data_IF_786507380703
#
_entry.id   IF_786507380703
#
_cell.length_a   1.000
_cell.length_b   1.000
_cell.length_c   1.000
_cell.angle_alpha   90.00
_cell.angle_beta   90.00
_cell.angle_gamma   90.00
#
_symmetry.space_group_name_H-M   'P 1'
#
loop_
_entity.id
_entity.type
_entity.pdbx_description
1 polymer ?
#
# COMPACT_ATOMS: atom_id res chain seq x y z
N UNK A 1 -31.98 -50.80 -14.64
CA UNK A 1 -32.27 -49.13 -14.27
C UNK A 1 -31.02 -48.46 -13.94
N UNK A 2 -30.32 -48.06 -14.83
CA UNK A 2 -29.19 -47.15 -14.55
C UNK A 2 -29.76 -45.72 -13.96
N UNK A 3 -29.26 -45.45 -12.90
CA UNK A 3 -29.54 -44.31 -12.24
C UNK A 3 -28.23 -43.14 -13.21
N UNK A 4 -28.46 -42.26 -13.70
CA UNK A 4 -27.84 -41.26 -14.75
C UNK A 4 -27.19 -40.52 -13.30
N UNK A 5 -26.05 -40.56 -13.10
CA UNK A 5 -25.72 -39.24 -11.80
C UNK A 5 -25.47 -38.20 -12.49
N UNK A 6 -26.12 -37.25 -12.61
CA UNK A 6 -25.81 -35.83 -13.10
C UNK A 6 -24.76 -35.25 -12.36
N UNK A 7 -23.96 -34.54 -13.33
CA UNK A 7 -22.17 -34.18 -13.29
C UNK A 7 -22.81 -33.23 -11.90
N UNK A 8 -22.04 -32.57 -11.36
CA UNK A 8 -21.91 -31.78 -9.72
C UNK A 8 -22.00 -30.09 -10.46
N UNK A 9 -22.89 -29.56 -10.22
CA UNK A 9 -22.76 -28.46 -10.69
C UNK A 9 -21.82 -26.99 -11.58
N UNK A 10 -20.20 -27.90 -10.32
CA UNK A 10 -19.27 -27.50 -10.01
C UNK A 10 -18.32 -27.49 -11.31
N UNK A 11 -18.75 -28.58 -11.71
CA UNK A 11 -17.87 -29.72 -12.80
C UNK A 11 -18.72 -28.55 -14.22
N UNK A 12 -19.88 -28.19 -14.46
CA UNK A 12 -20.45 -27.50 -15.73
C UNK A 12 -20.27 -26.22 -15.67
N UNK A 13 -19.26 -25.52 -14.74
CA UNK A 13 -18.82 -24.04 -14.82
C UNK A 13 -17.44 -24.27 -15.64
N UNK A 14 -17.07 -24.86 -15.70
CA UNK A 14 -15.31 -25.00 -16.09
C UNK A 14 -15.60 -25.40 -17.66
N UNK A 15 -16.91 -25.74 -17.94
CA UNK A 15 -16.84 -25.90 -19.51
C UNK A 15 -17.15 -24.31 -20.44
N UNK A 16 -17.79 -23.65 -19.90
CA UNK A 16 -18.17 -22.76 -20.39
C UNK A 16 -17.66 -21.86 -21.25
N UNK A 17 -16.06 -22.31 -21.27
CA UNK A 17 -14.68 -21.91 -21.83
C UNK A 17 -15.34 -21.65 -23.43
N UNK A 18 -14.43 -20.12 -23.46
CA UNK A 18 -14.10 -19.74 -24.90
C UNK A 18 -14.10 -20.57 -26.59
N UNK A 19 -15.49 -20.60 -27.00
CA UNK A 19 -15.62 -20.92 -28.00
C UNK A 19 -14.22 -20.84 -29.00
N UNK A 20 -13.48 -22.03 -29.46
CA UNK A 20 -12.55 -22.24 -30.01
C UNK A 20 -11.01 -22.40 -29.41
N UNK A 21 -11.19 -22.49 -27.87
CA UNK A 21 -9.97 -23.34 -27.15
C UNK A 21 -9.73 -24.53 -26.86
N UNK A 22 -8.34 -24.95 -27.02
CA UNK A 22 -8.37 -26.38 -26.81
C UNK A 22 -7.62 -26.72 -25.39
N UNK A 23 -8.48 -27.93 -25.07
CA UNK A 23 -8.79 -28.19 -23.67
C UNK A 23 -7.26 -28.50 -22.97
N UNK A 24 -7.37 -27.98 -21.90
CA UNK A 24 -5.94 -28.00 -21.14
C UNK A 24 -5.31 -26.38 -21.44
N UNK A 25 -5.72 -25.52 -21.98
CA UNK A 25 -5.11 -24.17 -22.36
C UNK A 25 -5.73 -22.88 -21.69
N UNK A 26 -4.80 -22.50 -20.60
CA UNK A 26 -5.29 -21.15 -20.38
C UNK A 26 -5.53 -20.00 -20.75
N UNK A 27 -5.88 -19.75 -21.54
CA UNK A 27 -5.91 -18.09 -22.36
C UNK A 27 -5.09 -17.34 -21.21
N UNK A 28 -5.54 -17.06 -20.17
CA UNK A 28 -4.90 -16.22 -19.17
C UNK A 28 -4.23 -16.53 -17.71
N UNK A 29 -4.08 -17.60 -17.68
CA UNK A 29 -3.23 -18.52 -16.53
C UNK A 29 -1.96 -19.41 -17.40
N UNK A 30 -0.69 -19.64 -16.99
CA UNK A 30 0.23 -20.65 -17.21
C UNK A 30 -0.10 -21.92 -16.38
N UNK A 31 0.20 -23.25 -16.33
CA UNK A 31 -0.38 -24.73 -15.67
C UNK A 31 0.27 -23.93 -14.31
N UNK A 32 1.43 -23.11 -13.95
CA UNK A 32 2.21 -23.04 -12.40
C UNK A 32 0.95 -22.19 -11.71
N UNK A 33 -0.13 -21.30 -12.48
CA UNK A 33 -1.05 -20.63 -12.21
C UNK A 33 -1.13 -18.91 -12.40
N UNK A 34 0.44 -18.59 -12.61
CA UNK A 34 0.78 -17.27 -13.02
C UNK A 34 0.16 -16.93 -14.50
N UNK A 35 -0.09 -15.29 -14.45
CA UNK A 35 -0.72 -15.04 -15.70
C UNK A 35 0.43 -14.91 -17.02
N UNK A 36 -0.68 -14.79 -17.93
CA UNK A 36 0.02 -15.01 -19.62
C UNK A 36 0.18 -13.81 -19.61
N UNK A 37 1.26 -13.39 -20.57
CA UNK A 37 0.93 -11.93 -21.02
C UNK A 37 -0.45 -11.34 -21.24
N UNK A 38 -1.14 -11.86 -21.85
CA UNK A 38 -2.58 -11.73 -22.03
C UNK A 38 -3.81 -11.67 -21.35
N UNK A 39 -3.00 -12.70 -19.96
CA UNK A 39 -3.81 -12.59 -18.48
C UNK A 39 -3.68 -11.53 -18.07
N UNK A 40 -2.01 -10.75 -17.99
CA UNK A 40 -1.75 -10.02 -17.28
C UNK A 40 -2.27 -8.49 -18.00
N UNK A 41 -2.62 -8.15 -19.10
CA UNK A 41 -3.06 -7.41 -19.82
C UNK A 41 -4.75 -7.19 -19.87
N UNK A 42 -5.09 -8.54 -19.22
CA UNK A 42 -6.84 -8.22 -19.43
C UNK A 42 -7.27 -7.91 -17.72
N UNK A 43 -6.04 -8.29 -17.16
CA UNK A 43 -6.20 -8.53 -15.54
C UNK A 43 -5.49 -7.08 -14.73
N UNK A 44 -4.36 -6.30 -15.67
CA UNK A 44 -4.03 -5.79 -15.18
C UNK A 44 -4.73 -4.37 -15.39
N UNK A 45 -5.57 -4.35 -14.00
CA UNK A 45 -6.03 -3.28 -13.97
C UNK A 45 -5.52 -2.24 -14.01
N UNK A 46 -5.27 -1.05 -14.53
CA UNK A 46 -4.85 0.06 -14.57
C UNK A 46 -5.30 1.06 -13.56
N UNK A 47 -4.70 0.65 -12.26
CA UNK A 47 -5.14 0.67 -10.71
C UNK A 47 -5.73 2.05 -10.37
N UNK A 48 -4.67 2.93 -11.09
CA UNK A 48 -4.49 4.70 -10.74
C UNK A 48 -5.72 5.38 -11.62
N UNK A 49 -6.18 5.03 -12.81
CA UNK A 49 -7.56 5.55 -13.40
C UNK A 49 -8.64 4.96 -12.61
N UNK A 50 -8.57 4.13 -11.72
CA UNK A 50 -9.70 3.82 -10.65
C UNK A 50 -9.87 4.95 -9.51
N UNK A 51 -8.76 5.09 -8.98
CA UNK A 51 -8.77 6.18 -7.83
C UNK A 51 -9.65 7.17 -8.69
N UNK A 52 -10.75 7.67 -7.57
CA UNK A 52 -11.66 9.43 -8.00
C UNK A 52 -11.08 9.93 -6.85
N UNK A 53 -10.44 11.18 -7.68
CA UNK A 53 -10.36 12.13 -6.53
C UNK A 53 -11.69 12.57 -6.32
N UNK A 54 -12.19 13.34 -4.99
CA UNK A 54 -13.75 13.85 -4.50
C UNK A 54 -13.71 15.66 -5.14
N UNK A 55 -14.72 15.71 -4.92
CA UNK A 55 -14.90 17.52 -5.30
C UNK A 55 -13.95 18.01 -3.53
N UNK A 56 -13.75 17.55 -2.70
CA UNK A 56 -12.89 17.93 -1.48
C UNK A 56 -11.68 17.76 -1.84
N UNK A 57 -11.24 17.28 -2.72
CA UNK A 57 -9.67 16.86 -2.70
C UNK A 57 -9.20 15.53 -1.73
N UNK A 58 -10.28 14.68 -1.13
CA UNK A 58 -9.90 13.00 -0.71
C UNK A 58 -10.50 12.36 -2.10
N UNK A 59 -9.65 11.06 -1.76
CA UNK A 59 -9.86 9.96 -2.97
C UNK A 59 -10.61 8.87 -1.95
N UNK A 60 -11.15 8.45 -3.02
CA UNK A 60 -12.24 7.13 -3.34
C UNK A 60 -11.13 5.71 -3.60
N UNK A 61 -11.03 4.94 -3.22
CA UNK A 61 -10.68 3.64 -3.63
C UNK A 61 -12.19 2.79 -3.43
N UNK A 62 -12.53 2.57 -5.44
CA UNK A 62 -13.42 1.55 -5.20
C UNK A 62 -13.01 0.19 -4.75
N UNK A 63 -14.69 -0.43 -4.11
CA UNK A 63 -14.37 -1.60 -4.38
C UNK A 63 -14.35 -2.79 -5.74
N UNK A 64 -13.61 -3.80 -4.90
CA UNK A 64 -12.66 -4.82 -5.86
C UNK A 64 -11.24 -3.86 -6.96
N UNK A 65 -10.81 -2.96 -6.26
CA UNK A 65 -9.59 -2.43 -6.27
C UNK A 65 -8.17 -3.34 -5.93
N UNK A 66 -7.29 -3.58 -6.24
CA UNK A 66 -6.41 -4.51 -6.07
C UNK A 66 -4.76 -3.82 -5.23
N UNK A 67 -4.77 -3.98 -4.12
CA UNK A 67 -3.04 -3.96 -3.78
C UNK A 67 -2.18 -4.83 -3.66
N UNK A 68 -1.54 -4.36 -3.39
CA UNK A 68 0.31 -5.85 -3.43
C UNK A 68 0.65 -5.29 -1.71
N UNK A 69 0.80 -6.17 -0.85
CA UNK A 69 1.41 -6.15 0.37
C UNK A 69 2.80 -7.53 0.27
N UNK A 70 3.67 -6.46 0.73
CA UNK A 70 5.04 -7.72 1.20
C UNK A 70 4.63 -8.07 2.52
N UNK A 71 5.02 -8.93 3.00
CA UNK A 71 4.65 -9.39 4.27
C UNK A 71 4.84 -11.02 4.90
N UNK A 72 3.85 -11.31 5.30
CA UNK A 72 3.59 -12.65 6.03
C UNK A 72 2.64 -13.27 4.87
N UNK A 73 2.62 -14.63 5.39
CA UNK A 73 1.65 -15.02 4.94
C UNK A 73 -0.13 -14.84 5.50
N UNK A 74 0.05 -14.74 6.52
CA UNK A 74 -1.66 -13.78 7.03
C UNK A 74 -1.13 -12.42 6.71
N UNK A 75 -2.83 -12.11 7.04
CA UNK A 75 -3.19 -10.46 7.30
C UNK A 75 -2.38 -9.84 8.40
N UNK A 76 -1.29 -9.88 8.43
CA UNK A 76 -0.65 -9.00 9.57
C UNK A 76 -0.66 -7.62 9.67
N UNK A 77 -1.91 -6.78 9.93
CA UNK A 77 -1.68 -5.19 10.66
C UNK A 77 -0.59 -5.22 11.24
N UNK A 78 0.28 -3.80 11.81
CA UNK A 78 0.72 -3.67 12.16
C UNK A 78 0.36 -3.48 14.24
N UNK A 79 1.60 -3.18 14.73
CA UNK A 79 0.75 -3.47 16.37
C UNK A 79 -0.28 -1.97 16.70
N UNK A 80 -0.18 -1.01 15.61
CA UNK A 80 -0.90 -0.10 15.59
C UNK A 80 -2.34 -0.36 14.90
N UNK A 81 -2.11 -1.70 14.14
CA UNK A 81 -3.32 -2.05 13.25
C UNK A 81 -3.78 -1.47 11.66
N UNK A 82 -2.62 -0.82 11.29
CA UNK A 82 -3.01 -0.29 10.30
C UNK A 82 -2.35 -1.15 9.54
N UNK A 83 -2.79 -1.09 7.90
CA UNK A 83 -2.60 -2.46 7.14
C UNK A 83 -1.64 -1.44 5.71
N UNK A 84 -0.30 -1.72 5.60
CA UNK A 84 0.39 -0.62 4.89
C UNK A 84 0.45 -1.85 3.31
N UNK A 85 -0.16 -1.15 2.27
CA UNK A 85 -0.43 -1.51 0.98
C UNK A 85 0.48 -0.43 0.00
N UNK A 86 0.47 -1.33 -1.16
CA UNK A 86 0.65 -0.40 -2.63
C UNK A 86 -0.24 -0.55 -3.70
N UNK A 87 -0.01 0.02 -4.94
CA UNK A 87 -0.73 -0.77 -6.05
C UNK A 87 0.09 -0.47 -7.22
N UNK A 88 0.19 -1.31 -8.54
CA UNK A 88 1.06 -1.26 -9.15
C UNK A 88 2.36 -2.27 -9.40
N UNK A 89 3.08 -2.35 -10.31
CA UNK A 89 3.63 -3.79 -10.48
C UNK A 89 5.26 -3.19 -10.06
N UNK A 90 5.63 -1.92 -10.41
CA UNK A 90 6.63 -1.06 -9.96
C UNK A 90 7.17 -0.74 -8.30
N UNK A 91 5.82 -0.16 -7.92
CA UNK A 91 6.03 -0.89 -6.64
C UNK A 91 6.20 -1.69 -5.62
N UNK A 92 5.23 -2.95 -6.11
CA UNK A 92 5.32 -4.43 -5.65
C UNK A 92 6.71 -5.00 -5.24
N UNK A 93 7.46 -4.84 -6.73
CA UNK A 93 9.16 -4.84 -7.11
C UNK A 93 9.82 -4.47 -6.74
N UNK A 94 9.82 -3.11 -5.70
CA UNK A 94 10.58 -2.24 -5.23
C UNK A 94 10.23 -2.76 -3.75
N UNK A 95 8.93 -2.99 -2.98
CA UNK A 95 9.03 -3.50 -1.56
C UNK A 95 9.76 -4.93 -1.87
N UNK A 96 9.22 -6.27 -2.60
CA UNK A 96 10.26 -7.45 -3.01
C UNK A 96 11.40 -6.96 -2.71
N UNK A 97 12.28 -6.35 -3.39
CA UNK A 97 14.09 -6.09 -3.25
C UNK A 97 14.21 -5.36 -2.19
N UNK A 98 13.09 -4.79 -1.87
CA UNK A 98 13.64 -3.98 0.19
C UNK A 98 13.26 -5.50 1.18
N UNK A 99 12.17 -5.61 1.26
CA UNK A 99 11.57 -6.14 2.14
C UNK A 99 11.48 -7.80 1.93
N UNK A 100 11.92 -8.44 0.89
CA UNK A 100 11.81 -9.64 0.75
C UNK A 100 12.97 -10.59 1.24
N UNK A 101 13.35 -11.61 1.19
CA UNK A 101 14.11 -12.87 2.50
C UNK A 101 15.14 -12.38 2.08
N UNK A 102 15.97 -11.61 2.72
CA UNK A 102 17.20 -11.37 2.88
C UNK A 102 17.66 -12.44 4.04
N UNK A 103 19.23 -12.64 3.99
CA UNK A 103 19.70 -13.22 5.33
C UNK A 103 19.56 -11.82 6.90
N UNK A 104 20.16 -11.08 6.53
CA UNK A 104 19.50 -10.33 7.77
C UNK A 104 18.23 -10.22 7.98
N UNK A 105 17.12 -9.59 7.29
CA UNK A 105 16.17 -9.94 7.71
C UNK A 105 15.53 -11.26 7.94
N UNK A 106 15.87 -12.31 7.90
CA UNK A 106 15.32 -13.23 8.12
C UNK A 106 15.85 -13.67 10.05
N UNK A 107 17.15 -12.99 10.05
CA UNK A 107 18.05 -12.90 11.36
C UNK A 107 17.11 -12.24 11.79
N UNK A 108 16.20 -11.29 11.85
CA UNK A 108 15.73 -10.56 12.78
C UNK A 108 14.35 -10.25 12.24
N UNK A 109 13.85 -11.03 11.63
CA UNK A 109 12.48 -11.38 11.59
C UNK A 109 11.43 -10.84 10.76
N UNK A 110 12.46 -9.57 10.07
CA UNK A 110 11.70 -9.03 9.63
C UNK A 110 11.52 -8.98 7.87
N UNK A 111 11.92 -9.75 7.54
CA UNK A 111 12.14 -10.58 6.02
C UNK A 111 10.43 -10.74 5.66
N UNK A 112 10.04 -10.07 4.08
CA UNK A 112 8.53 -10.66 3.75
C UNK A 112 8.86 -11.82 3.10
N UNK A 113 7.98 -12.70 3.54
CA UNK A 113 7.86 -14.43 2.84
C UNK A 113 6.59 -14.39 1.80
N UNK A 114 6.32 -13.06 1.67
CA UNK A 114 5.34 -13.42 0.82
C UNK A 114 5.03 -12.31 -0.25
N UNK A 115 4.50 -12.02 -1.45
CA UNK A 115 3.54 -11.14 -2.03
C UNK A 115 2.20 -10.81 -1.76
N UNK A 116 1.17 -10.44 -1.02
CA UNK A 116 -0.23 -10.82 -0.88
C UNK A 116 -1.09 -9.93 -1.83
N UNK A 117 -1.77 -10.73 -2.60
CA UNK A 117 -2.80 -9.46 -3.46
C UNK A 117 -4.22 -9.59 -2.34
N UNK A 118 -4.48 -7.90 -2.11
CA UNK A 118 -5.39 -7.72 -1.38
C UNK A 118 -6.48 -6.74 -1.75
N UNK A 119 -7.74 -7.40 -1.85
CA UNK A 119 -9.05 -7.02 -2.67
C UNK A 119 -9.32 -6.04 -1.90
N UNK A 120 -10.03 -5.03 -2.43
CA UNK A 120 -10.74 -3.86 -1.50
C UNK A 120 -12.53 -4.42 -1.73
N UNK A 121 -12.96 -4.95 -0.33
CA UNK A 121 -14.50 -5.22 -0.12
C UNK A 121 -15.64 -4.15 -0.38
N UNK A 122 -15.65 -2.91 0.39
CA UNK A 122 -16.33 -1.86 0.21
C UNK A 122 -15.57 -0.39 -0.27
N UNK A 123 -15.60 0.49 -0.37
CA UNK A 123 -15.03 2.18 -1.27
C UNK A 123 -14.15 2.53 -0.08
N UNK A 124 -13.05 2.95 0.05
CA UNK A 124 -11.97 3.04 0.77
C UNK A 124 -11.91 4.82 0.66
N UNK A 125 -12.37 5.32 1.53
CA UNK A 125 -12.20 7.06 1.58
C UNK A 125 -10.87 7.61 2.20
N UNK A 126 -10.21 8.24 1.62
CA UNK A 126 -8.02 8.79 1.56
C UNK A 126 -8.31 9.96 1.84
N UNK A 127 -8.08 11.07 2.85
CA UNK A 127 -7.16 12.23 2.63
C UNK A 127 -6.25 12.00 1.60
N UNK A 128 -6.55 13.72 1.28
CA UNK A 128 -5.20 14.25 0.50
C UNK A 128 -4.37 14.29 1.02
N UNK A 129 -2.93 14.75 0.68
CA UNK A 129 -1.86 15.04 1.78
C UNK A 129 -2.41 16.09 2.26
N UNK A 130 -2.71 17.30 1.67
CA UNK A 130 -3.45 18.32 2.40
C UNK A 130 -3.90 18.11 3.71
N UNK A 131 -5.09 17.36 3.57
CA UNK A 131 -5.51 16.99 4.55
C UNK A 131 -5.37 16.58 5.57
N UNK A 132 -4.18 15.57 5.05
CA UNK A 132 -3.24 14.56 6.05
C UNK A 132 -3.10 15.45 7.40
N UNK A 133 -2.16 16.74 6.42
CA UNK A 133 -1.42 17.33 7.58
C UNK A 133 -1.92 18.23 8.47
N UNK A 134 -3.58 18.91 7.65
CA UNK A 134 -4.13 19.32 8.28
C UNK A 134 -5.08 18.61 9.82
N UNK A 135 -5.31 17.77 9.30
CA UNK A 135 -6.01 16.27 10.62
C UNK A 135 -5.25 16.27 11.48
N UNK A 136 -3.64 15.87 10.70
CA UNK A 136 -2.89 15.56 11.95
C UNK A 136 -2.56 16.98 12.85
N UNK A 137 -2.23 18.15 11.88
CA UNK A 137 -1.94 19.36 12.81
C UNK A 137 -2.83 19.42 13.82
N UNK A 138 -4.86 20.02 13.60
CA UNK A 138 -5.53 19.41 14.36
C UNK A 138 -5.48 18.82 15.89
N UNK A 139 -4.97 17.55 15.60
CA UNK A 139 -5.04 16.73 16.49
C UNK A 139 -4.18 16.54 17.61
N UNK A 140 -3.22 17.23 16.90
CA UNK A 140 -2.16 17.39 17.72
C UNK A 140 -1.48 19.04 18.65
N UNK A 141 -2.03 19.65 17.71
CA UNK A 141 -2.83 21.14 18.56
C UNK A 141 -3.53 20.26 20.05
N UNK A 142 -4.34 19.86 19.92
CA UNK A 142 -5.42 19.41 20.85
C UNK A 142 -5.29 18.44 21.90
N UNK A 143 -3.83 17.42 21.53
CA UNK A 143 -3.15 16.97 22.29
C UNK A 143 -1.97 16.48 22.35
N UNK A 144 -1.27 17.41 23.52
CA UNK A 144 0.24 17.64 24.15
C UNK A 144 1.20 16.92 23.99
N UNK A 145 0.14 15.78 24.79
CA UNK A 145 1.23 14.64 25.15
C UNK A 145 1.57 13.61 23.73
N UNK A 146 0.81 13.60 22.78
CA UNK A 146 0.72 13.12 21.50
C UNK A 146 1.59 13.95 20.65
N UNK A 147 1.52 14.87 20.41
CA UNK A 147 2.70 16.09 20.13
C UNK A 147 3.95 15.55 20.59
N UNK A 148 4.25 15.48 21.76
CA UNK A 148 5.67 15.84 21.79
C UNK A 148 5.93 14.11 21.71
N UNK A 149 5.18 12.85 21.49
CA UNK A 149 5.33 11.88 21.33
C UNK A 149 5.70 11.56 19.87
N UNK A 150 5.49 12.37 19.46
CA UNK A 150 5.56 12.57 17.50
C UNK A 150 6.59 13.25 17.27
N UNK A 151 6.75 14.48 17.96
CA UNK A 151 8.15 15.26 18.21
C UNK A 151 9.79 13.83 17.95
N UNK A 152 9.53 13.74 19.23
CA UNK A 152 10.78 12.49 19.60
C UNK A 152 10.74 11.28 18.52
N UNK A 153 9.63 10.59 18.00
CA UNK A 153 9.75 9.99 16.37
C UNK A 153 10.16 10.48 15.14
N UNK A 154 9.79 11.79 15.37
CA UNK A 154 10.28 12.46 13.81
C UNK A 154 11.50 12.86 14.02
N UNK A 155 12.31 13.23 15.01
CA UNK A 155 13.71 13.89 15.43
C UNK A 155 14.63 12.39 15.40
N UNK A 156 13.75 11.05 15.62
CA UNK A 156 15.04 9.70 15.23
C UNK A 156 15.05 9.26 13.85
N UNK A 157 13.80 9.56 13.12
CA UNK A 157 13.40 8.99 11.51
C UNK A 157 14.90 9.34 10.59
N UNK A 158 14.99 9.23 9.89
CA UNK A 158 15.72 9.73 8.58
C UNK A 158 15.01 10.26 7.45
N UNK A 159 15.32 11.91 7.90
CA UNK A 159 14.44 12.90 7.06
C UNK A 159 14.48 13.18 5.68
N UNK A 160 14.20 12.70 4.58
CA UNK A 160 14.03 13.10 2.98
C UNK A 160 14.05 14.33 2.52
N UNK A 161 14.74 14.69 2.16
CA UNK A 161 14.17 15.80 1.27
C UNK A 161 14.73 17.42 2.19
N UNK A 162 14.31 18.60 2.08
CA UNK A 162 14.44 20.08 2.95
C UNK A 162 13.70 19.93 4.14
N UNK A 163 13.69 18.99 4.85
CA UNK A 163 12.73 19.30 6.07
C UNK A 163 14.11 19.01 6.94
N UNK A 164 13.56 19.97 8.19
CA UNK A 164 14.63 20.07 9.24
C UNK A 164 13.76 18.93 9.99
N UNK A 165 14.74 18.20 10.80
CA UNK A 165 14.33 17.58 12.27
C UNK A 165 13.22 18.14 13.31
N UNK A 166 13.17 19.53 13.61
CA UNK A 166 11.94 20.14 14.51
C UNK A 166 10.62 20.25 13.88
N UNK A 167 9.68 19.83 14.48
CA UNK A 167 8.42 20.44 14.16
C UNK A 167 7.88 21.11 15.66
N UNK A 168 7.67 22.43 15.31
CA UNK A 168 7.09 23.25 16.59
C UNK A 168 5.39 23.53 16.41
N UNK A 169 4.72 24.26 17.13
CA UNK A 169 3.53 24.36 17.08
C UNK A 169 3.77 25.63 16.40
N UNK A 170 3.96 26.50 15.73
CA UNK A 170 4.71 27.50 14.56
C UNK A 170 4.06 27.09 13.17
N UNK A 171 4.60 25.31 13.26
CA UNK A 171 4.36 24.61 11.89
C UNK A 171 2.81 23.75 12.13
N UNK A 172 2.46 23.05 13.20
CA UNK A 172 1.37 23.23 13.53
C UNK A 172 -0.06 24.28 12.33
N UNK A 173 0.40 25.24 13.08
CA UNK A 173 -0.39 26.86 12.61
C UNK A 173 -0.32 26.84 11.42
N UNK A 174 0.88 26.70 10.88
CA UNK A 174 1.29 27.33 9.91
C UNK A 174 0.48 26.20 8.73
N UNK A 175 0.36 24.71 9.09
CA UNK A 175 0.04 23.47 8.46
C UNK A 175 -1.88 23.55 8.71
N UNK A 176 -2.38 24.20 9.12
CA UNK A 176 -3.86 24.51 8.75
C UNK A 176 -4.02 25.42 8.56
N UNK A 177 -3.30 26.51 8.17
CA UNK A 177 -3.70 27.47 7.39
C UNK A 177 -3.29 28.21 5.79
N UNK A 178 -2.17 26.95 5.89
CA UNK A 178 -1.75 26.96 4.63
C UNK A 178 -1.45 25.76 3.92
N UNK A 179 -2.54 24.84 3.61
CA UNK A 179 -1.89 23.32 3.14
C UNK A 179 -1.30 23.13 2.36
N UNK A 180 -0.60 24.07 1.43
CA UNK A 180 0.17 23.68 0.32
C UNK A 180 1.70 24.29 1.08
N UNK A 181 2.16 24.32 2.20
CA UNK A 181 2.86 24.74 2.95
C UNK A 181 4.61 23.54 2.80
N UNK A 182 5.32 24.07 3.52
CA UNK A 182 6.38 22.90 3.07
C UNK A 182 5.95 22.60 4.89
N UNK A 183 5.17 23.14 5.41
CA UNK A 183 5.15 22.64 7.13
C UNK A 183 3.89 21.44 7.09
N UNK A 184 3.06 22.00 6.22
CA UNK A 184 2.14 21.09 5.83
C UNK A 184 2.43 19.71 5.49
N UNK A 185 3.54 19.90 3.82
CA UNK A 185 4.08 18.46 3.43
C UNK A 185 5.04 17.43 4.79
N UNK A 186 5.69 18.01 5.55
CA UNK A 186 6.72 17.78 6.97
C UNK A 186 5.33 17.22 8.12
N UNK A 187 4.24 17.62 8.02
CA UNK A 187 3.18 17.26 8.79
C UNK A 187 3.13 16.17 8.27
N UNK A 188 2.52 15.82 6.80
CA UNK A 188 1.86 14.43 5.77
C UNK A 188 3.22 13.08 6.00
N UNK A 189 4.36 13.71 5.36
CA UNK A 189 5.71 12.66 6.10
C UNK A 189 5.97 12.44 7.38
N UNK A 190 5.51 13.38 8.04
CA UNK A 190 5.73 12.74 9.59
C UNK A 190 5.04 11.95 10.53
N UNK A 191 3.49 11.95 9.86
CA UNK A 191 2.45 11.29 10.34
C UNK A 191 2.72 9.83 9.44
N UNK A 192 2.97 9.97 8.31
CA UNK A 192 3.14 8.54 7.69
C UNK A 192 4.44 7.21 8.72
N UNK A 193 5.31 8.04 8.69
CA UNK A 193 6.19 7.74 9.80
C UNK A 193 6.29 6.93 11.09
N UNK A 194 5.69 8.13 11.56
CA UNK A 194 5.17 7.94 13.32
C UNK A 194 4.18 6.60 13.30
N UNK A 195 3.22 6.80 12.21
CA UNK A 195 2.45 5.21 12.20
C UNK A 195 3.12 3.82 12.09
N UNK A 196 4.07 4.05 11.52
CA UNK A 196 5.08 2.93 11.39
C UNK A 196 5.95 2.78 12.25
N UNK A 197 6.24 3.27 13.59
CA UNK A 197 6.97 3.63 14.68
C UNK A 197 6.43 2.61 15.73
N UNK A 198 6.84 1.08 15.75
CA UNK A 198 6.68 0.38 16.95
C UNK A 198 6.13 0.74 18.18
N UNK A 199 7.86 1.68 18.54
CA UNK A 199 7.66 2.13 19.82
C UNK A 199 6.23 2.82 19.91
N UNK A 200 5.23 3.61 19.12
CA UNK A 200 4.48 4.50 19.58
C UNK A 200 2.90 3.71 19.09
N UNK A 201 3.08 2.46 19.33
CA UNK A 201 1.65 2.06 18.11
C UNK A 201 0.80 2.27 19.16
N UNK A 202 0.21 2.82 20.66
CA UNK A 202 -0.71 2.89 21.09
C UNK A 202 -0.73 3.90 20.47
N UNK A 203 -0.28 5.36 20.58
CA UNK A 203 -0.29 6.77 20.00
C UNK A 203 -0.79 6.88 18.55
N UNK A 204 -0.39 6.05 17.83
CA UNK A 204 -0.52 5.82 16.30
C UNK A 204 -1.85 4.92 16.01
N UNK A 205 -2.59 4.08 17.48
CA UNK A 205 -3.99 3.78 17.58
C UNK A 205 -5.12 5.37 17.69
N UNK A 206 -4.49 6.09 18.54
CA UNK A 206 -4.85 7.42 18.79
C UNK A 206 -5.38 8.11 16.92
N UNK A 207 -4.06 8.44 16.17
CA UNK A 207 -4.47 9.19 14.92
C UNK A 207 -4.98 8.36 14.23
N UNK A 208 -5.25 6.73 14.45
CA UNK A 208 -6.02 6.16 13.52
C UNK A 208 -7.64 6.84 13.82
N UNK A 209 -7.97 6.32 15.05
CA UNK A 209 -8.98 6.89 15.77
C UNK A 209 -9.50 8.02 15.09
N UNK A 210 -8.67 9.08 15.38
CA UNK A 210 -9.18 10.34 14.86
C UNK A 210 -9.35 10.53 13.39
N UNK A 211 -8.74 10.14 12.38
CA UNK A 211 -8.97 9.95 10.86
C UNK A 211 -10.32 8.86 10.21
N UNK A 212 -10.74 7.95 11.55
CA UNK A 212 -11.95 7.16 11.47
C UNK A 212 -12.86 7.59 11.76
N UNK A 213 -12.81 8.74 12.63
CA UNK A 213 -14.15 9.87 13.33
C UNK A 213 -13.89 10.66 11.95
N UNK A 214 -13.20 10.84 11.10
CA UNK A 214 -13.08 12.15 10.10
C UNK A 214 -13.73 11.32 8.71
N UNK A 215 -13.86 10.09 8.96
CA UNK A 215 -14.60 9.04 7.50
C UNK A 215 -13.65 8.65 6.64
N UNK A 216 -12.39 8.59 6.89
CA UNK A 216 -11.31 7.88 6.35
C UNK A 216 -11.07 6.59 6.78
N UNK A 217 -11.20 6.10 5.62
CA UNK A 217 -10.61 4.62 5.63
C UNK A 217 -9.12 4.13 5.21
N UNK A 218 -8.52 4.97 5.05
CA UNK A 218 -6.77 5.27 4.34
C UNK A 218 -6.17 6.35 4.46
N UNK A 219 -5.38 6.13 4.72
CA UNK A 219 -4.33 7.47 4.88
C UNK A 219 -3.02 7.24 4.20
N UNK A 220 -2.85 8.32 3.15
CA UNK A 220 -1.46 8.03 2.11
C UNK A 220 -0.23 7.72 2.81
N UNK A 221 0.62 7.23 2.70
CA UNK A 221 2.06 6.80 2.94
C UNK A 221 3.02 8.01 2.24
N UNK A 222 3.04 9.07 2.83
CA UNK A 222 3.88 9.78 2.45
C UNK A 222 5.44 9.92 2.86
N UNK A 223 5.70 9.08 3.95
CA UNK A 223 7.19 8.47 3.68
C UNK A 223 7.39 7.59 2.49
N UNK A 224 6.74 6.41 2.30
CA UNK A 224 7.63 5.91 1.43
C UNK A 224 7.28 6.60 -0.18
N UNK A 225 6.33 7.63 -0.26
CA UNK A 225 6.64 8.50 -1.67
C UNK A 225 7.86 8.98 -1.30
N UNK A 226 8.31 9.77 -0.71
CA UNK A 226 9.56 11.08 -0.60
C UNK A 226 10.48 10.47 -0.84
N UNK A 227 11.27 9.12 -0.28
CA UNK A 227 12.00 8.44 -0.19
C UNK A 227 12.27 7.86 -0.96
N UNK A 228 11.07 7.71 -2.28
CA UNK A 228 11.40 7.38 -3.20
C UNK A 228 11.02 5.25 -3.43
N UNK A 229 10.59 5.09 -2.68
CA UNK A 229 10.14 3.53 -2.07
C UNK A 229 8.83 3.15 -2.98
N UNK A 230 7.66 3.89 -2.97
CA UNK A 230 6.57 3.86 -3.57
C UNK A 230 5.94 4.91 -3.79
N UNK A 231 5.18 5.13 -4.84
CA UNK A 231 4.14 6.26 -5.46
C UNK A 231 2.93 6.09 -5.18
N UNK A 232 2.62 4.97 -4.41
CA UNK A 232 1.46 4.25 -4.48
C UNK A 232 0.98 3.96 -3.41
N UNK A 233 1.88 3.73 -2.18
CA UNK A 233 1.74 3.47 -0.89
C UNK A 233 0.76 4.63 0.22
N UNK A 234 -0.03 3.83 0.76
CA UNK A 234 -1.17 4.16 1.89
C UNK A 234 -0.90 2.83 2.54
N UNK A 235 -1.94 3.60 3.91
CA UNK A 235 -2.02 2.69 4.96
C UNK A 235 -3.29 2.50 5.46
N UNK A 236 -3.57 1.28 4.91
CA UNK A 236 -5.27 0.89 5.60
C UNK A 236 -5.41 1.08 6.86
N UNK A 237 -6.49 1.83 7.45
CA UNK A 237 -7.08 2.10 8.88
C UNK A 237 -8.10 1.59 9.34
N UNK A 238 -9.29 1.07 8.44
CA UNK A 238 -9.90 -0.18 8.62
C UNK A 238 -9.74 -1.39 7.72
N UNK A 239 -9.08 -2.07 8.21
CA UNK A 239 -8.65 -3.17 7.69
C UNK A 239 -9.68 -4.26 7.07
N UNK A 240 -10.19 -4.22 7.68
CA UNK A 240 -12.36 -4.85 7.63
C UNK A 240 -12.64 -4.66 6.24
N UNK A 241 -12.52 -3.70 5.51
CA UNK A 241 -13.00 -3.45 4.27
C UNK A 241 -11.92 -3.65 3.18
N UNK A 242 -10.75 -4.75 3.36
CA UNK A 242 -10.00 -5.36 2.50
C UNK A 242 -10.33 -7.00 3.08
N UNK A 243 -9.52 -7.65 1.51
CA UNK A 243 -9.21 -9.21 1.95
C UNK A 243 -8.29 -9.44 1.47
N UNK A 244 -7.26 -10.49 2.22
CA UNK A 244 -6.46 -11.30 1.06
C UNK A 244 -7.43 -11.80 -0.01
N UNK A 245 -7.00 -11.79 -0.87
CA UNK A 245 -7.70 -12.62 -2.55
C UNK A 245 -6.16 -13.82 -2.61
N UNK A 246 -5.06 -13.72 -2.95
CA UNK A 246 -4.03 -14.40 -3.15
C UNK A 246 -2.80 -13.88 -2.35
N UNK A 247 -2.41 -14.98 -2.48
CA UNK A 247 -0.71 -14.93 -2.10
C UNK A 247 0.11 -15.70 -2.59
N UNK A 248 1.34 -14.64 -2.78
CA UNK A 248 2.41 -15.90 -3.90
C UNK A 248 4.03 -15.29 -3.14
N UNK A 249 4.55 -16.74 -2.93
CA UNK A 249 5.84 -16.66 -2.12
C UNK A 249 6.57 -16.08 -2.90
N UNK A 250 7.91 -15.71 -1.74
CA UNK A 250 8.59 -14.54 -2.50
C UNK A 250 10.38 -15.24 -2.82
N UNK A 251 10.16 -16.18 -3.71
CA UNK A 251 10.57 -17.78 -3.87
C UNK A 251 12.44 -16.59 -4.22
N UNK A 252 13.44 -17.36 -4.26
CA UNK A 252 15.19 -16.82 -5.06
C UNK A 252 14.62 -15.97 -6.56
N UNK A 253 13.95 -16.99 -7.22
CA UNK A 253 13.64 -16.67 -8.91
C UNK A 253 13.10 -15.06 -8.73
N UNK A 254 11.68 -15.02 -7.69
CA UNK A 254 11.04 -13.76 -7.77
C UNK A 254 11.76 -12.33 -7.49
N UNK A 255 12.78 -12.99 -6.38
CA UNK A 255 13.77 -11.88 -6.19
C UNK A 255 14.60 -11.44 -7.15
N UNK A 256 14.96 -12.36 -7.76
CA UNK A 256 15.90 -11.78 -8.69
C UNK A 256 15.46 -11.25 -9.74
N UNK A 257 14.02 -11.49 -10.35
CA UNK A 257 13.29 -10.93 -11.05
C UNK A 257 12.81 -9.89 -10.99
N UNK A 258 12.02 -9.44 -9.54
CA UNK A 258 11.77 -8.38 -9.01
C UNK A 258 13.53 -6.68 -8.93
N UNK A 259 14.40 -7.49 -8.16
CA UNK A 259 15.67 -6.77 -8.95
C UNK A 259 16.03 -6.19 -10.36
N UNK A 260 15.81 -6.86 -11.17
CA UNK A 260 16.14 -7.03 -12.54
C UNK A 260 15.14 -5.85 -13.11
N UNK A 261 13.78 -5.95 -12.60
CA UNK A 261 12.85 -5.32 -12.91
C UNK A 261 13.07 -3.90 -12.70
N UNK A 262 13.80 -3.59 -11.19
CA UNK A 262 13.56 -2.17 -10.42
C UNK A 262 14.88 -1.61 -11.19
N UNK A 263 16.00 -2.03 -11.50
CA UNK A 263 17.00 -1.82 -12.23
C UNK A 263 16.93 -0.86 -13.32
N UNK A 264 16.04 -1.93 -14.23
CA UNK A 264 15.47 -1.39 -15.84
C UNK A 264 14.66 -0.22 -15.66
N UNK A 265 13.97 -0.43 -14.49
CA UNK A 265 13.10 1.20 -13.98
C UNK A 265 14.14 2.45 -13.61
N UNK A 266 15.10 2.02 -12.98
CA UNK A 266 16.25 2.96 -13.24
C UNK A 266 16.84 3.40 -13.91
N UNK A 267 17.27 2.64 -14.61
CA UNK A 267 17.71 2.98 -16.07
C UNK A 267 17.41 3.93 -17.35
N UNK A 268 16.09 3.49 -17.04
CA UNK A 268 14.96 4.19 -17.78
C UNK A 268 14.87 5.93 -17.30
N UNK A 269 14.36 6.14 -16.14
CA UNK A 269 14.50 7.18 -15.73
C UNK A 269 15.71 8.27 -15.89
N UNK A 270 16.67 7.55 -15.36
CA UNK A 270 18.46 8.48 -15.79
C UNK A 270 18.28 8.48 -17.45
N UNK A 271 17.91 7.47 -18.38
CA UNK A 271 17.89 8.48 -19.92
C UNK A 271 16.70 9.14 -20.05
N UNK A 272 15.60 9.22 -19.11
CA UNK A 272 14.37 10.56 -19.37
C UNK A 272 15.59 11.98 -19.12
N UNK A 273 15.85 11.53 -18.05
CA UNK A 273 16.86 12.93 -17.37
C UNK A 273 17.63 13.68 -18.36
N UNK A 274 18.45 12.77 -19.23
CA UNK A 274 19.49 12.99 -19.99
C UNK A 274 19.24 13.15 -21.63
N UNK A 275 17.75 13.04 -22.04
CA UNK A 275 17.10 13.87 -23.10
C UNK A 275 17.22 15.22 -23.00
#
# INVERSE_FOLDING_TARGET
MHLYDKPHPTEFLAHHGIKGMRWGVRRFQNKDGSLTPAGEKRYAVDSEKKVQVNSDGSKTVPSGFRFNRVGKSTLDVNQSGGLYVSYGKEDAARYVKALGPTTLGKLFGTAGESVQHITVKSPLRMPSDEQTAKETASLLIQNKRLFRDFKESFYSIAVTGDFDKDISESDLQKALRQPLSKEAQKLAYGVSSFLGDGNYADEAKIVYAHFRAKGYDAIPDVHDRLSGTSQTAMIVINPDKVKITSTVEITKDVMKSAKAYVKTLEKLKVNDILK
#
